data_IF_749928049173
#
_entry.id   IF_749928049173
#
_cell.length_a   1.000
_cell.length_b   1.000
_cell.length_c   1.000
_cell.angle_alpha   90.00
_cell.angle_beta   90.00
_cell.angle_gamma   90.00
#
_symmetry.space_group_name_H-M   'P 1'
#
loop_
_entity.id
_entity.type
_entity.pdbx_description
1 polymer ?
#
# COMPACT_ATOMS: atom_id res chain seq x y z
N UNK A 1 3.61 -19.56 -11.40
CA UNK A 1 3.59 -18.02 -11.00
C UNK A 1 2.70 -17.83 -10.70
N UNK A 2 3.52 -16.67 -9.42
CA UNK A 2 2.29 -16.07 -8.66
C UNK A 2 2.16 -14.17 -8.42
N UNK A 3 0.95 -14.31 -8.07
CA UNK A 3 0.67 -13.03 -8.08
C UNK A 3 0.49 -12.50 -7.05
N UNK A 4 1.35 -11.25 -6.74
CA UNK A 4 1.93 -10.74 -5.41
C UNK A 4 0.92 -9.49 -5.16
N UNK A 5 0.39 -9.33 -3.41
CA UNK A 5 0.03 -8.43 -3.20
C UNK A 5 1.28 -7.41 -2.71
N UNK A 6 1.65 -6.32 -2.94
CA UNK A 6 2.51 -5.68 -2.12
C UNK A 6 1.75 -4.40 -1.47
N UNK A 7 1.54 -4.71 0.39
CA UNK A 7 1.45 -3.90 0.92
C UNK A 7 2.60 -3.17 1.85
N UNK A 8 2.08 -1.77 1.79
CA UNK A 8 3.17 -1.32 2.82
C UNK A 8 2.49 0.44 2.57
N UNK A 9 3.07 1.43 3.26
CA UNK A 9 2.72 2.71 3.60
C UNK A 9 3.20 3.88 2.81
N UNK A 10 2.81 4.93 2.60
CA UNK A 10 3.45 5.63 1.25
C UNK A 10 3.25 7.08 1.16
N UNK A 11 2.88 7.51 2.65
CA UNK A 11 3.22 8.79 3.48
C UNK A 11 4.24 9.27 3.16
N UNK A 12 5.20 8.82 3.21
CA UNK A 12 6.86 9.66 3.18
C UNK A 12 7.70 9.11 1.96
N UNK A 13 8.49 10.19 1.48
CA UNK A 13 8.82 9.98 0.44
C UNK A 13 9.75 8.40 0.46
N UNK A 14 10.40 8.17 1.74
CA UNK A 14 11.27 7.21 1.76
C UNK A 14 10.39 6.07 2.13
N UNK A 15 9.21 5.74 2.60
CA UNK A 15 8.39 4.27 2.31
C UNK A 15 7.50 4.57 0.97
N UNK A 16 7.91 5.58 0.27
CA UNK A 16 7.52 5.26 -1.64
C UNK A 16 9.02 4.94 -1.81
N UNK A 17 9.85 5.12 -1.52
CA UNK A 17 11.36 4.40 -1.92
C UNK A 17 11.27 3.24 -1.32
N UNK A 18 11.21 2.53 -0.32
CA UNK A 18 10.96 1.27 -0.27
C UNK A 18 10.04 0.69 -0.80
N UNK A 19 9.25 0.91 -0.93
CA UNK A 19 8.14 0.25 -1.95
C UNK A 19 8.53 -0.14 -3.37
N UNK A 20 9.36 1.43 -3.86
CA UNK A 20 9.95 1.17 -5.41
C UNK A 20 10.87 0.28 -5.63
N UNK A 21 11.56 -0.42 -4.68
CA UNK A 21 13.08 -1.41 -4.35
C UNK A 21 12.32 -2.61 -4.46
N UNK A 22 11.24 -2.44 -3.53
CA UNK A 22 10.33 -3.96 -3.69
C UNK A 22 9.85 -4.43 -5.29
N UNK A 23 9.84 -3.95 -5.51
CA UNK A 23 8.47 -3.67 -6.76
C UNK A 23 9.62 -3.89 -7.66
N UNK A 24 10.72 -3.18 -7.98
CA UNK A 24 11.96 -3.17 -8.50
C UNK A 24 12.26 -5.05 -8.14
N UNK A 25 12.52 -5.56 -6.57
CA UNK A 25 13.17 -6.65 -6.71
C UNK A 25 12.32 -7.85 -7.40
N UNK A 26 10.36 -7.80 -7.15
CA UNK A 26 9.50 -8.30 -7.29
C UNK A 26 9.68 -8.69 -9.20
N UNK A 27 9.17 -7.73 -9.65
CA UNK A 27 9.83 -7.88 -11.40
C UNK A 27 10.96 -8.47 -11.97
N UNK A 28 11.99 -8.65 -10.85
CA UNK A 28 13.51 -9.42 -11.06
C UNK A 28 12.66 -11.01 -10.81
N UNK A 29 11.99 -11.22 -9.84
CA UNK A 29 12.03 -12.78 -9.60
C UNK A 29 11.12 -13.78 -10.44
N UNK A 30 11.85 -14.59 -10.76
CA UNK A 30 10.76 -15.30 -11.70
C UNK A 30 9.76 -16.36 -11.24
N UNK A 31 9.67 -16.53 -10.31
CA UNK A 31 8.62 -17.01 -9.79
C UNK A 31 7.23 -15.93 -9.59
N UNK A 32 7.59 -14.68 -9.53
CA UNK A 32 6.57 -13.96 -9.75
C UNK A 32 5.93 -13.18 -11.07
N UNK A 33 4.72 -13.35 -11.44
CA UNK A 33 4.38 -13.40 -12.53
C UNK A 33 3.25 -11.72 -12.34
N UNK A 34 2.82 -11.45 -11.53
CA UNK A 34 2.22 -9.97 -11.28
C UNK A 34 2.22 -9.37 -10.02
N UNK A 35 2.31 -7.89 -10.18
CA UNK A 35 2.55 -7.49 -8.59
C UNK A 35 1.27 -6.26 -8.68
N UNK A 36 0.53 -6.09 -7.53
CA UNK A 36 -0.46 -5.20 -7.51
C UNK A 36 0.09 -4.17 -6.08
N UNK A 37 0.15 -3.24 -6.38
CA UNK A 37 0.58 -2.17 -5.54
C UNK A 37 -0.24 -0.48 -5.50
N UNK A 38 -1.40 -0.82 -4.04
CA UNK A 38 -2.88 -0.19 -3.79
C UNK A 38 -1.77 1.30 -4.00
N UNK A 39 -0.69 1.84 -4.05
CA UNK A 39 -0.33 3.00 -3.73
C UNK A 39 -0.78 3.43 -5.64
N UNK A 40 -0.49 2.68 -6.53
CA UNK A 40 -0.32 3.08 -8.25
C UNK A 40 -2.31 3.26 -8.43
N UNK A 41 -3.14 2.66 -7.79
CA UNK A 41 -4.40 2.24 -7.77
C UNK A 41 -5.51 3.25 -6.99
N UNK A 42 -5.10 4.44 -6.73
CA UNK A 42 -6.04 5.47 -5.58
C UNK A 42 -6.98 6.22 -6.88
N UNK A 43 -7.49 5.79 -7.96
CA UNK A 43 -7.99 6.78 -8.78
C UNK A 43 -9.58 5.90 -8.59
N UNK A 44 -11.09 6.72 -8.29
CA UNK A 44 -12.06 6.05 -8.20
C UNK A 44 -13.15 6.81 -8.77
N UNK A 45 -14.14 6.00 -9.09
CA UNK A 45 -15.25 6.88 -10.17
C UNK A 45 -16.02 8.03 -9.13
N UNK A 46 -15.66 7.90 -7.87
CA UNK A 46 -16.16 8.41 -6.45
C UNK A 46 -15.48 9.63 -6.18
N UNK A 47 -15.58 10.81 -5.27
CA UNK A 47 -14.37 12.56 -5.30
C UNK A 47 -13.28 11.54 -4.48
N UNK A 48 -12.49 11.97 -4.31
CA UNK A 48 -11.40 11.55 -3.54
C UNK A 48 -11.37 11.96 -1.90
N UNK A 49 -11.61 11.55 -1.24
CA UNK A 49 -11.48 11.60 0.25
C UNK A 49 -13.03 12.16 0.75
N UNK A 50 -13.78 11.52 -0.06
CA UNK A 50 -15.50 10.86 0.66
C UNK A 50 -15.47 9.48 1.18
N UNK A 51 -16.60 9.33 1.56
CA UNK A 51 -17.23 8.04 2.18
C UNK A 51 -17.36 7.00 1.03
N UNK A 52 -18.11 6.93 -0.19
CA UNK A 52 -17.81 6.72 -1.34
C UNK A 52 -16.57 6.27 -1.97
N UNK A 53 -15.64 6.85 -2.39
CA UNK A 53 -14.42 6.88 -3.03
C UNK A 53 -13.87 5.46 -1.51
N UNK A 54 -13.77 6.70 -0.30
CA UNK A 54 -12.94 4.94 0.36
C UNK A 54 -13.43 3.67 0.90
N UNK A 55 -15.10 3.51 0.45
CA UNK A 55 -15.64 2.33 0.06
C UNK A 55 -14.98 1.65 -1.13
N UNK A 56 -15.19 2.05 -2.33
CA UNK A 56 -14.74 1.63 -3.59
C UNK A 56 -13.00 1.47 -3.94
N UNK A 57 -12.39 1.96 -3.03
CA UNK A 57 -10.91 1.91 -2.73
C UNK A 57 -11.18 0.72 -1.81
N UNK A 58 -11.51 0.85 -0.86
CA UNK A 58 -11.52 -0.81 0.17
C UNK A 58 -12.07 -2.03 -0.40
N UNK A 59 -13.22 -1.66 -1.08
CA UNK A 59 -13.30 -3.28 -2.29
C UNK A 59 -12.14 -3.66 -3.17
N UNK A 60 -11.50 -2.57 -3.87
CA UNK A 60 -11.13 -2.92 -4.89
C UNK A 60 -9.39 -3.33 -4.61
N UNK A 61 -9.02 -2.70 -3.14
CA UNK A 61 -8.13 -3.88 -2.47
C UNK A 61 -8.18 -5.06 -2.16
N UNK A 62 -9.39 -5.69 -1.35
CA UNK A 62 -10.13 -6.43 -1.25
C UNK A 62 -10.00 -7.56 -2.27
N UNK A 63 -10.18 -7.15 -3.39
CA UNK A 63 -10.08 -7.66 -4.09
C UNK A 63 -9.04 -8.39 -5.12
N UNK A 64 -8.54 -7.14 -4.81
CA UNK A 64 -6.72 -7.71 -5.09
C UNK A 64 -5.78 -8.52 -4.39
N UNK A 65 -6.49 -8.45 -2.55
CA UNK A 65 -5.70 -9.41 -1.89
C UNK A 65 -6.62 -10.94 -2.23
N UNK A 66 -8.11 -11.23 -2.94
CA UNK A 66 -7.92 -12.17 -2.71
C UNK A 66 -7.83 -12.83 -3.84
N UNK A 67 -7.40 -12.24 -5.16
CA UNK A 67 -6.87 -12.21 -6.43
C UNK A 67 -5.21 -12.74 -6.37
N UNK A 68 -4.46 -12.38 -5.28
CA UNK A 68 -3.84 -12.59 -5.43
C UNK A 68 -2.87 -14.04 -4.31
N UNK A 69 -1.64 -15.03 -5.11
CA UNK A 69 -1.28 -16.03 -4.30
C UNK A 69 -0.68 -16.04 -2.83
N UNK A 70 -0.10 -14.42 -2.73
CA UNK A 70 0.76 -14.45 -1.57
C UNK A 70 0.47 -12.74 -1.76
N UNK A 71 0.57 -12.02 0.01
CA UNK A 71 0.96 -11.11 0.26
C UNK A 71 2.67 -10.89 0.82
N UNK A 72 3.43 -9.62 0.44
CA UNK A 72 4.35 -9.30 0.68
C UNK A 72 4.30 -8.05 1.15
N UNK A 73 4.21 -7.67 3.11
CA UNK A 73 4.07 -6.67 3.43
C UNK A 73 5.02 -5.70 4.09
N UNK A 74 5.44 -4.38 3.54
CA UNK A 74 6.44 -3.75 4.25
C UNK A 74 6.16 -3.01 6.10
N UNK A 75 6.97 -3.79 6.37
CA UNK A 75 6.27 -3.27 7.89
C UNK A 75 7.29 -1.60 8.39
N UNK A 76 6.94 -0.57 7.83
CA UNK A 76 7.43 0.20 8.46
C UNK A 76 6.82 1.37 9.62
N UNK A 77 7.05 1.22 10.63
CA UNK A 77 6.26 2.56 11.67
C UNK A 77 7.65 3.94 11.13
N UNK A 78 6.99 4.60 10.66
CA UNK A 78 7.83 5.77 10.47
C UNK A 78 7.25 6.77 11.60
N UNK A 79 8.11 6.71 13.33
CA UNK A 79 7.26 7.11 14.44
C UNK A 79 6.76 8.81 14.59
N UNK A 80 6.89 9.37 13.25
CA UNK A 80 5.78 10.04 13.06
C UNK A 80 4.38 10.47 13.35
N UNK A 81 3.98 9.43 14.07
CA UNK A 81 2.51 8.85 14.37
C UNK A 81 2.35 9.20 15.40
N UNK A 82 3.69 8.96 16.29
CA UNK A 82 3.89 9.27 17.74
C UNK A 82 3.78 10.58 18.43
N UNK A 83 3.87 11.45 17.67
CA UNK A 83 4.00 12.86 17.78
C UNK A 83 2.57 13.50 17.79
N UNK A 84 1.71 13.52 17.66
CA UNK A 84 -0.28 13.91 17.95
C UNK A 84 0.01 13.41 19.53
N UNK A 85 0.37 12.59 20.27
CA UNK A 85 0.05 12.17 21.66
C UNK A 85 0.81 13.44 23.07
N UNK A 86 1.71 14.23 22.70
CA UNK A 86 2.80 14.86 23.20
C UNK A 86 2.78 16.15 23.61
N UNK A 87 1.61 16.59 22.85
CA UNK A 87 1.20 18.12 23.18
C UNK A 87 0.21 18.40 24.25
N UNK A 88 0.35 17.95 25.47
CA UNK A 88 -0.66 18.49 26.56
C UNK A 88 0.40 18.81 27.76
N UNK A 89 0.65 20.58 27.46
CA UNK A 89 1.04 20.86 28.64
C UNK A 89 2.12 21.04 29.80
N UNK A 90 2.92 22.17 29.54
CA UNK A 90 3.13 22.51 30.34
C UNK A 90 4.01 23.92 29.62
#
# INVERSE_FOLDING_TARGET
MNKIYLAGPFFSKQQVQIIEQVEQALAQNPSVSDVYSPRTHQDGQAEAFTKPWADEIYHRDMAAIRASDAIVAIIDFDGADRRILTSTSS
#
